data_IF_491399709167
#
_entry.id   IF_491399709167
#
_cell.length_a   1.000
_cell.length_b   1.000
_cell.length_c   1.000
_cell.angle_alpha   90.00
_cell.angle_beta   90.00
_cell.angle_gamma   90.00
#
_symmetry.space_group_name_H-M   'P 1'
#
loop_
_entity.id
_entity.type
_entity.pdbx_description
1 polymer ?
#
# COMPACT_ATOMS: atom_id res chain seq x y z
N UNK A 1 -0.37 -2.94 -7.60
CA UNK A 1 1.14 -3.56 -6.38
C UNK A 1 1.25 -2.19 -5.69
N UNK A 2 1.28 -2.52 -4.78
CA UNK A 2 1.43 -1.03 -3.41
C UNK A 2 2.82 -0.94 -2.99
N UNK A 3 3.09 0.29 -3.61
CA UNK A 3 5.05 0.55 -3.17
C UNK A 3 5.20 2.01 -2.83
N UNK A 4 5.94 1.62 -1.99
CA UNK A 4 6.33 2.72 -1.11
C UNK A 4 7.82 3.19 -0.94
N UNK A 5 8.33 2.94 -2.18
CA UNK A 5 10.11 2.58 -1.87
C UNK A 5 10.77 4.38 -0.88
N UNK A 6 9.66 4.79 -0.69
CA UNK A 6 10.66 6.37 -0.21
C UNK A 6 10.11 6.39 1.26
N UNK A 7 9.64 5.44 1.99
CA UNK A 7 8.72 5.28 2.77
C UNK A 7 9.86 5.32 4.17
N UNK A 8 10.01 6.48 4.75
CA UNK A 8 11.16 6.57 5.74
C UNK A 8 10.76 5.97 7.16
N UNK A 9 11.35 5.17 7.81
CA UNK A 9 10.67 4.82 8.95
C UNK A 9 12.13 6.16 10.03
N UNK A 10 11.24 6.00 11.37
CA UNK A 10 12.07 6.92 12.29
C UNK A 10 13.42 6.37 12.52
N UNK A 11 13.87 6.05 12.13
CA UNK A 11 15.19 6.12 11.81
C UNK A 11 15.91 4.75 10.75
N UNK A 12 16.18 5.95 10.15
CA UNK A 12 16.88 5.76 8.64
C UNK A 12 17.87 5.16 8.45
N UNK A 13 18.10 4.17 7.87
CA UNK A 13 19.27 2.82 7.46
C UNK A 13 19.60 1.66 8.25
N UNK A 14 18.90 1.70 9.34
CA UNK A 14 18.72 0.52 10.21
C UNK A 14 17.40 -0.39 10.77
N UNK A 15 17.03 0.41 9.83
CA UNK A 15 14.95 -0.41 9.78
C UNK A 15 14.72 -0.87 8.08
N UNK A 16 14.50 -1.89 7.95
CA UNK A 16 14.17 -2.03 6.96
C UNK A 16 12.80 -2.61 6.75
N UNK A 17 11.92 -2.30 5.69
CA UNK A 17 10.33 -2.96 5.61
C UNK A 17 9.97 -3.78 4.21
N UNK A 18 8.73 -4.39 4.30
CA UNK A 18 8.77 -5.17 2.81
C UNK A 18 7.75 -4.42 2.09
N UNK A 19 7.36 -3.21 2.42
CA UNK A 19 6.39 -2.81 1.27
C UNK A 19 6.79 -2.29 -0.21
N UNK A 20 7.28 -3.04 -0.78
CA UNK A 20 8.15 -2.85 -2.24
C UNK A 20 7.50 -3.67 -3.43
N UNK A 21 6.57 -3.48 -3.87
CA UNK A 21 5.17 -3.74 -4.68
C UNK A 21 4.53 -5.07 -4.32
N UNK A 22 4.04 -4.66 -2.86
CA UNK A 22 3.44 -5.01 -1.85
C UNK A 22 1.93 -5.32 -3.32
N UNK A 23 1.66 -7.35 -2.97
CA UNK A 23 0.65 -7.46 -3.93
C UNK A 23 -0.74 -7.16 -2.98
N UNK A 24 -2.02 -6.51 -3.72
CA UNK A 24 -3.20 -6.26 -3.09
C UNK A 24 -4.15 -6.39 -3.90
N UNK A 25 -5.76 -6.36 -3.90
CA UNK A 25 -6.45 -6.34 -4.47
C UNK A 25 -8.10 -5.69 -3.97
N UNK A 26 -8.45 -5.10 -4.66
CA UNK A 26 -9.36 -4.22 -4.72
C UNK A 26 -10.21 -4.22 -5.59
N UNK A 27 -11.54 -4.62 -4.74
CA UNK A 27 -13.24 -4.63 -5.90
C UNK A 27 -13.59 -2.77 -6.22
N UNK A 28 -13.63 -2.64 -7.27
CA UNK A 28 -13.98 -1.37 -7.56
C UNK A 28 -15.22 -0.85 -7.92
N UNK A 29 -16.08 -0.17 -7.77
CA UNK A 29 -17.10 0.34 -8.45
C UNK A 29 -17.80 1.72 -8.36
N UNK A 30 -18.43 2.31 -9.46
CA UNK A 30 -18.45 3.90 -9.30
C UNK A 30 -19.30 3.87 -10.96
N UNK A 31 -19.72 5.05 -11.52
CA UNK A 31 -20.40 5.62 -12.32
C UNK A 31 -19.48 6.14 -13.69
N UNK A 32 -19.77 5.83 -14.83
CA UNK A 32 -19.68 5.97 -16.15
C UNK A 32 -20.18 7.27 -16.48
N UNK A 33 -19.94 8.68 -17.08
CA UNK A 33 -20.38 9.64 -17.37
C UNK A 33 -19.95 9.83 -18.70
N UNK A 34 -21.07 10.94 -19.54
CA UNK A 34 -20.43 10.86 -20.88
C UNK A 34 -20.95 12.04 -20.61
N UNK A 35 -19.65 12.90 -21.49
CA UNK A 35 -19.91 14.23 -21.85
C UNK A 35 -20.47 14.99 -23.13
N UNK A 36 -20.88 16.00 -23.48
CA UNK A 36 -21.81 16.38 -24.20
C UNK A 36 -20.57 16.68 -25.63
N UNK A 37 -19.16 16.92 -25.52
CA UNK A 37 -18.10 16.93 -26.07
C UNK A 37 -17.68 15.67 -26.42
N UNK A 38 -18.44 14.49 -26.54
CA UNK A 38 -18.02 13.38 -26.67
C UNK A 38 -16.81 12.45 -25.60
N UNK A 39 -16.58 13.12 -25.08
CA UNK A 39 -15.57 12.25 -23.70
C UNK A 39 -16.22 11.34 -22.72
N UNK A 40 -15.99 10.45 -22.20
CA UNK A 40 -16.41 9.38 -21.26
C UNK A 40 -15.44 9.60 -19.98
N UNK A 41 -16.41 9.61 -18.99
CA UNK A 41 -15.42 9.43 -17.63
C UNK A 41 -15.99 8.16 -17.17
N UNK A 42 -14.93 7.88 -16.24
CA UNK A 42 -14.90 6.30 -15.52
C UNK A 42 -14.80 6.95 -13.97
N UNK A 43 -15.59 6.99 -13.23
CA UNK A 43 -15.06 7.20 -11.81
C UNK A 43 -15.30 5.96 -10.96
N UNK A 44 -14.05 5.34 -10.62
CA UNK A 44 -14.13 4.25 -9.62
C UNK A 44 -13.42 4.34 -8.31
N UNK A 45 -14.37 4.05 -7.29
CA UNK A 45 -14.03 3.60 -5.81
C UNK A 45 -13.72 2.36 -5.22
N UNK A 46 -12.76 2.17 -4.27
CA UNK A 46 -12.38 0.67 -4.17
C UNK A 46 -13.95 0.60 -2.79
N UNK A 47 -14.84 -0.71 -2.58
CA UNK A 47 -15.43 -1.23 -1.75
C UNK A 47 -14.82 -1.90 -0.52
N UNK A 48 -14.19 -2.74 -1.07
CA UNK A 48 -13.28 -3.85 0.10
C UNK A 48 -11.75 -2.93 1.14
N UNK A 49 -12.05 -3.57 1.88
CA UNK A 49 -11.13 -3.01 2.61
C UNK A 49 -9.81 -3.97 2.95
N UNK A 50 -8.90 -3.87 2.17
CA UNK A 50 -8.22 -5.10 2.06
C UNK A 50 -7.24 -4.76 3.67
N UNK A 51 -6.69 -6.00 4.28
CA UNK A 51 -5.41 -6.04 5.38
C UNK A 51 -4.10 -5.74 4.57
N UNK A 52 -3.15 -5.18 5.21
CA UNK A 52 -1.91 -4.83 4.65
C UNK A 52 -0.94 -4.88 6.09
N UNK A 53 0.12 -5.62 6.11
CA UNK A 53 0.36 -6.07 7.01
C UNK A 53 2.55 -6.10 6.56
N UNK A 54 2.85 -4.76 6.99
CA UNK A 54 3.95 -4.78 6.74
C UNK A 54 5.12 -5.06 7.83
N UNK A 55 6.04 -5.94 7.43
CA UNK A 55 7.15 -6.33 8.36
C UNK A 55 8.12 -5.02 8.37
N UNK A 56 8.53 -5.06 9.24
CA UNK A 56 9.99 -3.71 9.86
C UNK A 56 11.01 -4.65 10.74
N UNK A 57 12.03 -5.08 9.78
CA UNK A 57 13.23 -5.57 10.59
C UNK A 57 14.50 -4.55 10.77
N UNK A 58 15.04 -4.60 11.69
CA UNK A 58 16.55 -4.24 12.18
C UNK A 58 17.79 -4.91 11.58
N UNK A 59 18.50 -4.10 10.99
CA UNK A 59 19.79 -4.48 10.07
C UNK A 59 21.03 -4.28 11.13
N UNK A 60 20.99 -4.11 12.23
CA UNK A 60 21.69 -3.96 13.16
C UNK A 60 21.71 -4.46 15.06
N UNK A 61 22.12 -4.58 15.25
CA UNK A 61 22.58 -5.13 17.15
C UNK A 61 22.22 -4.19 17.31
N UNK A 62 22.11 -3.07 16.73
CA UNK A 62 21.90 -1.45 17.85
C UNK A 62 19.91 -1.29 17.93
N UNK A 63 19.59 -1.70 16.91
CA UNK A 63 18.43 -2.02 16.63
C UNK A 63 17.19 -2.60 16.79
N UNK A 64 18.14 -4.15 16.68
CA UNK A 64 17.14 -5.31 17.67
C UNK A 64 17.30 -4.84 19.18
N UNK A 65 17.96 -3.83 19.60
CA UNK A 65 17.57 -3.95 21.10
C UNK A 65 16.67 -2.91 21.52
N UNK A 66 16.36 -2.14 20.27
CA UNK A 66 15.13 -1.08 20.44
C UNK A 66 13.81 -1.62 19.75
N UNK A 67 13.69 -2.33 19.21
CA UNK A 67 12.68 -3.00 18.94
C UNK A 67 12.13 -4.18 19.67
N UNK A 68 13.20 -4.85 20.25
CA UNK A 68 13.13 -6.25 21.52
C UNK A 68 12.32 -5.04 22.80
N UNK A 69 12.91 -3.84 23.08
CA UNK A 69 12.49 -2.86 23.91
C UNK A 69 10.67 -2.30 23.78
N UNK A 70 10.48 -2.02 22.44
CA UNK A 70 8.94 -1.83 21.94
C UNK A 70 8.32 -3.46 22.04
N UNK A 71 8.84 -4.06 21.60
CA UNK A 71 8.13 -5.39 22.02
C UNK A 71 7.59 -6.05 22.70
N UNK A 72 8.61 -5.88 23.77
CA UNK A 72 8.52 -5.92 25.79
C UNK A 72 7.33 -5.09 26.10
N UNK A 73 7.57 -3.68 25.70
CA UNK A 73 6.85 -2.99 26.39
C UNK A 73 5.38 -3.35 25.93
N UNK A 74 4.99 -3.28 24.83
CA UNK A 74 4.12 -3.55 24.32
C UNK A 74 3.17 -4.60 24.95
N UNK A 75 3.95 -5.38 24.98
CA UNK A 75 3.21 -6.73 25.52
C UNK A 75 3.42 -6.90 27.23
N UNK A 76 4.21 -6.02 27.96
CA UNK A 76 3.77 -5.89 28.96
C UNK A 76 2.80 -4.77 29.21
N UNK A 77 2.14 -3.83 28.83
CA UNK A 77 0.69 -3.09 29.12
C UNK A 77 -0.04 -3.53 27.98
N UNK A 78 -0.19 -4.63 27.57
CA UNK A 78 -1.40 -5.47 26.69
C UNK A 78 -1.36 -6.75 27.84
N UNK A 79 -0.66 -7.13 28.69
CA UNK A 79 -1.27 -8.04 29.97
C UNK A 79 -0.16 -9.30 29.18
N UNK A 80 1.05 -9.63 28.59
CA UNK A 80 1.82 -10.31 28.14
C UNK A 80 2.57 -10.83 28.89
N UNK A 81 2.64 -10.10 29.83
CA UNK A 81 3.87 -10.43 30.98
C UNK A 81 5.57 -10.18 30.70
N UNK A 82 6.17 -10.53 31.64
CA UNK A 82 7.43 -10.39 31.04
C UNK A 82 8.74 -11.48 30.13
N UNK A 83 7.92 -12.27 30.12
CA UNK A 83 8.21 -13.82 29.14
C UNK A 83 8.62 -13.44 27.59
N UNK A 84 7.83 -12.46 27.03
CA UNK A 84 7.79 -11.67 26.15
C UNK A 84 8.58 -10.52 25.78
N UNK A 85 9.47 -10.41 27.06
CA UNK A 85 11.04 -9.60 26.62
C UNK A 85 11.85 -10.47 26.26
N UNK A 86 12.05 -11.85 26.63
CA UNK A 86 12.89 -12.98 26.54
C UNK A 86 14.06 -11.98 25.02
N UNK A 87 12.99 -11.21 24.07
CA UNK A 87 13.15 -11.24 22.96
C UNK A 87 14.22 -9.63 23.10
N UNK A 88 14.18 -9.01 23.99
CA UNK A 88 15.23 -8.06 24.66
C UNK A 88 16.67 -8.74 25.05
N UNK A 89 16.48 -9.71 25.61
CA UNK A 89 17.74 -10.28 26.13
C UNK A 89 18.40 -11.43 25.07
N UNK A 90 17.57 -11.58 23.99
CA UNK A 90 17.92 -12.55 23.23
C UNK A 90 19.01 -11.73 21.79
N UNK A 91 18.16 -10.59 21.78
CA UNK A 91 19.51 -9.59 20.81
C UNK A 91 19.18 -9.97 19.12
N UNK A 92 17.79 -10.39 18.85
CA UNK A 92 17.20 -10.80 17.80
C UNK A 92 16.22 -9.55 17.77
N UNK A 93 16.26 -8.75 16.43
CA UNK A 93 15.32 -8.33 16.05
C UNK A 93 14.23 -8.67 15.10
N UNK A 94 13.53 -9.04 15.77
CA UNK A 94 12.71 -9.72 14.78
C UNK A 94 11.34 -8.69 14.25
N UNK A 95 10.69 -9.14 13.24
CA UNK A 95 9.86 -7.58 12.37
C UNK A 95 8.90 -7.55 13.09
N UNK A 96 8.51 -6.50 13.44
CA UNK A 96 7.39 -5.63 14.17
C UNK A 96 6.65 -5.96 12.84
N UNK A 97 5.39 -6.05 13.07
CA UNK A 97 3.95 -6.11 12.32
C UNK A 97 3.48 -4.71 12.52
N UNK A 98 3.41 -4.36 11.14
CA UNK A 98 2.66 -2.70 11.48
C UNK A 98 1.66 -2.81 10.47
N UNK A 99 0.29 -3.07 10.81
CA UNK A 99 -0.72 -3.04 9.80
C UNK A 99 -0.94 -1.15 9.55
N UNK A 100 -1.40 -1.69 8.46
CA UNK A 100 -1.86 -0.49 7.44
C UNK A 100 -3.36 -0.95 7.07
N UNK A 101 -4.16 0.13 6.86
CA UNK A 101 -5.37 -0.13 6.04
C UNK A 101 -5.58 1.14 5.77
N UNK A 102 -6.34 0.66 4.14
CA UNK A 102 -6.94 1.43 3.29
C UNK A 102 -8.05 1.84 3.23
N UNK A 103 -9.35 2.20 3.86
CA UNK A 103 -10.62 2.52 4.44
C UNK A 103 -11.08 2.17 2.66
N UNK A 104 -12.84 1.85 3.18
CA UNK A 104 -13.52 2.07 2.21
C UNK A 104 -13.40 3.46 1.27
N UNK A 105 -13.47 3.71 0.14
CA UNK A 105 -13.59 4.84 -0.88
C UNK A 105 -12.52 5.88 -0.54
N UNK A 106 -11.15 5.21 -0.10
CA UNK A 106 -10.01 5.53 0.21
C UNK A 106 -9.23 5.71 -0.80
N UNK A 107 -9.24 4.67 -2.01
CA UNK A 107 -8.81 4.61 -3.75
C UNK A 107 -9.60 5.23 -4.23
N UNK A 108 -9.10 6.27 -5.44
CA UNK A 108 -10.21 6.92 -5.61
C UNK A 108 -9.15 7.17 -7.68
N UNK A 109 -10.20 6.23 -8.69
CA UNK A 109 -9.45 6.19 -9.78
C UNK A 109 -10.56 6.72 -10.88
N UNK A 110 -9.76 8.13 -11.35
CA UNK A 110 -10.55 8.75 -12.50
C UNK A 110 -9.88 8.92 -13.95
N UNK A 111 -10.98 8.42 -14.85
CA UNK A 111 -10.35 8.15 -16.42
C UNK A 111 -10.97 8.90 -16.80
N UNK A 112 -10.82 9.97 -17.77
CA UNK A 112 -11.43 11.15 -19.09
C UNK A 112 -10.99 11.11 -20.03
N UNK A 113 -11.62 10.11 -21.10
CA UNK A 113 -11.06 9.93 -22.38
C UNK A 113 -10.75 11.24 -23.17
N UNK A 114 -10.06 11.67 -24.34
CA UNK A 114 -10.20 12.50 -25.34
C UNK A 114 -11.48 12.31 -25.82
N UNK A 115 -11.86 14.27 -26.27
CA UNK A 115 -12.79 14.03 -26.32
C UNK A 115 -13.56 13.76 -28.13
N UNK A 116 -12.52 13.49 -29.54
CA UNK A 116 -12.06 12.52 -30.41
C UNK A 116 -11.41 11.46 -30.00
N UNK A 117 -12.02 10.21 -30.93
CA UNK A 117 -11.52 8.92 -30.99
C UNK A 117 -11.23 8.70 -32.11
N UNK A 118 -9.71 9.21 -32.35
CA UNK A 118 -9.10 9.06 -33.81
C UNK A 118 -9.27 7.55 -34.35
N UNK A 119 -9.61 7.53 -35.35
CA UNK A 119 -10.21 6.21 -36.17
C UNK A 119 -8.64 5.77 -36.48
N UNK A 120 -8.45 4.66 -36.26
CA UNK A 120 -7.16 3.94 -36.53
C UNK A 120 -7.13 3.52 -38.27
N UNK A 121 -6.27 3.68 -38.35
CA UNK A 121 -5.42 4.06 -39.38
C UNK A 121 -6.27 3.30 -41.09
N UNK A 122 -6.71 2.11 -40.22
CA UNK A 122 -7.48 0.86 -41.26
C UNK A 122 -8.60 2.20 -41.81
N UNK A 123 -9.31 2.71 -41.32
CA UNK A 123 -10.43 3.27 -41.75
C UNK A 123 -10.70 4.27 -42.55
N UNK A 124 -9.37 4.81 -42.69
CA UNK A 124 -8.86 6.98 -43.26
C UNK A 124 -8.87 6.24 -45.03
N UNK A 125 -8.21 5.23 -45.50
CA UNK A 125 -8.19 4.96 -46.43
C UNK A 125 -9.88 4.20 -47.23
N UNK A 126 -11.01 4.02 -46.58
CA UNK A 126 -12.09 3.58 -46.92
C UNK A 126 -13.02 3.98 -47.45
N UNK A 127 -12.89 6.12 -46.93
CA UNK A 127 -13.49 6.95 -47.21
C UNK A 127 -12.99 7.74 -48.56
N UNK A 128 -11.99 7.37 -49.44
CA UNK A 128 -11.50 8.26 -50.11
C UNK A 128 -11.44 7.42 -51.90
N UNK A 129 -12.98 6.46 -51.59
CA UNK A 129 -13.09 5.94 -52.82
C UNK A 129 -14.49 6.39 -53.58
#
# INVERSE_FOLDING_TARGET
MLDAPNLHLPIEGLLAHNLFSYPLTLELDGPITFFDDGRMQVEQRNLNVPEITVDVAGSSDASTGLLGFLSCLGSIFTGGGLDACEELASGNGKAVQLPLKIPEQGVYLNFISNPVKDLPVQYEQQTAQ
#
